data_IF_406554924709
#
_entry.id   IF_406554924709
#
_cell.length_a   1.000
_cell.length_b   1.000
_cell.length_c   1.000
_cell.angle_alpha   90.00
_cell.angle_beta   90.00
_cell.angle_gamma   90.00
#
_symmetry.space_group_name_H-M   'P 1'
#
loop_
_entity.id
_entity.type
_entity.pdbx_description
1 polymer ?
#
# COMPACT_ATOMS: atom_id res chain seq x y z
N UNK A 1 -11.12 -15.23 0.52
CA UNK A 1 -9.66 -14.88 -0.25
C UNK A 1 -10.19 -15.31 -1.75
N UNK A 2 -9.62 -14.82 -2.72
CA UNK A 2 -9.96 -14.79 -4.20
C UNK A 2 -9.36 -15.94 -4.86
N UNK A 3 -8.32 -16.10 -3.88
CA UNK A 3 -7.49 -17.32 -4.49
C UNK A 3 -6.86 -18.15 -3.71
N UNK A 4 -6.27 -19.35 -3.95
CA UNK A 4 -5.97 -20.32 -2.89
C UNK A 4 -4.87 -20.08 -2.03
N UNK A 5 -5.27 -20.58 -0.91
CA UNK A 5 -4.25 -19.99 0.64
C UNK A 5 -3.07 -20.88 -0.06
N UNK A 6 -1.78 -19.88 -0.33
CA UNK A 6 -0.71 -21.09 -0.78
C UNK A 6 0.71 -20.04 -0.38
N UNK A 7 1.75 -20.65 -0.34
CA UNK A 7 2.77 -19.58 -0.16
C UNK A 7 3.34 -18.57 -1.01
N UNK A 8 2.44 -19.05 -2.21
CA UNK A 8 3.04 -17.85 -3.23
C UNK A 8 1.97 -16.84 -3.60
N UNK A 9 0.66 -17.13 -2.74
CA UNK A 9 -0.62 -16.16 -2.88
C UNK A 9 -0.46 -15.42 -1.42
N UNK A 10 0.30 -15.43 -0.56
CA UNK A 10 0.76 -14.87 0.72
C UNK A 10 1.21 -13.62 0.81
N UNK A 11 1.19 -12.54 1.02
CA UNK A 11 1.77 -11.08 1.50
C UNK A 11 3.19 -11.33 1.39
N UNK A 12 4.26 -10.83 1.85
CA UNK A 12 3.61 -9.35 0.75
C UNK A 12 4.16 -10.01 -0.09
N UNK A 13 3.29 -9.35 -1.60
CA UNK A 13 3.17 -8.94 -3.04
C UNK A 13 4.57 -8.36 -3.66
N UNK A 14 5.42 -8.62 -4.43
CA UNK A 14 6.43 -8.17 -5.54
C UNK A 14 6.34 -8.16 -6.80
N UNK A 15 6.36 -7.27 -7.68
CA UNK A 15 6.36 -7.03 -8.98
C UNK A 15 7.26 -6.26 -9.49
N UNK A 16 7.67 -5.89 -8.47
CA UNK A 16 8.91 -5.02 -9.19
C UNK A 16 10.43 -5.00 -8.53
N UNK A 17 11.31 -4.65 -9.00
CA UNK A 17 12.76 -4.73 -8.84
C UNK A 17 12.70 -4.36 -7.02
N UNK A 18 12.13 -3.42 -6.54
CA UNK A 18 12.31 -2.63 -5.74
C UNK A 18 10.86 -2.18 -5.12
N UNK A 19 9.81 -3.16 -4.58
CA UNK A 19 8.41 -2.79 -4.37
C UNK A 19 8.18 -4.00 -3.69
N UNK A 20 7.67 -3.90 -2.43
CA UNK A 20 6.74 -5.06 -1.88
C UNK A 20 5.10 -4.02 -1.35
N UNK A 21 4.12 -5.18 -1.48
CA UNK A 21 2.96 -4.09 -1.33
C UNK A 21 2.33 -5.43 -0.46
N UNK A 22 1.78 -4.65 0.68
CA UNK A 22 0.75 -5.80 1.71
C UNK A 22 -0.91 -5.03 1.37
N UNK A 23 -1.70 -5.72 1.18
CA UNK A 23 -2.82 -5.09 1.30
C UNK A 23 -4.16 -5.68 2.77
N UNK A 24 -4.78 -5.15 2.79
CA UNK A 24 -6.33 -5.44 3.99
C UNK A 24 -7.60 -4.93 2.95
N UNK A 25 -8.53 -6.13 2.20
CA UNK A 25 -9.36 -5.88 1.37
C UNK A 25 -9.50 -6.30 0.89
N UNK A 26 -10.57 -6.18 -0.28
CA UNK A 26 -10.42 -6.70 -1.97
C UNK A 26 -11.00 -5.54 -3.02
N UNK A 27 -10.46 -6.22 -4.33
CA UNK A 27 -10.62 -5.19 -5.58
C UNK A 27 -11.35 -5.84 -6.24
N UNK A 28 -12.51 -5.54 -6.48
CA UNK A 28 -14.05 -5.96 -7.39
C UNK A 28 -13.73 -5.72 -8.44
N UNK A 29 -12.69 -4.67 -9.15
CA UNK A 29 -12.34 -4.99 -10.63
C UNK A 29 -11.27 -5.76 -11.11
N UNK A 30 -10.62 -6.42 -9.88
CA UNK A 30 -8.81 -7.50 -10.03
C UNK A 30 -8.75 -7.76 -11.48
N UNK A 31 -9.99 -8.76 -12.09
CA UNK A 31 -10.26 -9.17 -13.17
C UNK A 31 -10.14 -8.71 -14.59
N UNK A 32 -10.38 -7.38 -14.58
CA UNK A 32 -9.80 -6.17 -15.53
C UNK A 32 -9.06 -6.04 -15.93
N UNK A 33 -8.60 -5.53 -14.51
CA UNK A 33 -7.38 -5.16 -14.46
C UNK A 33 -6.57 -5.83 -14.79
N UNK A 34 -5.89 -7.02 -14.22
CA UNK A 34 -5.40 -7.86 -14.77
C UNK A 34 -4.91 -8.32 -15.97
N UNK A 35 -6.62 -8.34 -16.78
CA UNK A 35 -6.28 -8.50 -18.42
C UNK A 35 -5.43 -7.24 -18.81
N UNK A 36 -6.15 -5.96 -18.61
CA UNK A 36 -5.18 -5.08 -18.83
C UNK A 36 -4.02 -4.75 -18.78
N UNK A 37 -3.42 -4.96 -17.35
CA UNK A 37 -2.10 -5.51 -17.03
C UNK A 37 -1.13 -5.80 -17.98
N UNK A 38 -1.28 -7.27 -17.90
CA UNK A 38 -0.68 -8.59 -19.22
C UNK A 38 -1.08 -8.32 -20.46
N UNK A 39 -1.77 -6.77 -21.28
CA UNK A 39 -1.69 -6.64 -22.34
C UNK A 39 -0.59 -5.39 -22.44
N UNK A 40 -0.05 -5.38 -21.41
CA UNK A 40 1.11 -4.34 -21.19
C UNK A 40 2.19 -4.88 -20.95
N UNK A 41 1.98 -5.94 -21.04
CA UNK A 41 3.69 -6.96 -20.86
C UNK A 41 3.95 -7.08 -19.16
N UNK A 42 3.02 -6.73 -18.09
CA UNK A 42 3.32 -7.22 -16.91
C UNK A 42 2.56 -8.51 -16.25
N UNK A 43 4.02 -9.19 -15.75
CA UNK A 43 3.72 -10.72 -15.53
C UNK A 43 3.29 -10.81 -13.96
N UNK A 44 1.67 -11.77 -14.16
CA UNK A 44 0.47 -12.02 -12.93
C UNK A 44 0.85 -12.96 -12.58
N UNK A 45 1.27 -13.85 -12.05
CA UNK A 45 1.42 -15.04 -11.72
C UNK A 45 -0.19 -15.80 -10.88
N UNK A 46 -0.27 -15.24 -9.97
CA UNK A 46 -1.43 -16.18 -9.28
C UNK A 46 -3.11 -15.42 -9.04
N UNK A 47 -3.97 -15.81 -8.73
CA UNK A 47 -5.96 -15.15 -9.08
C UNK A 47 -5.69 -14.42 -7.39
N UNK A 48 -4.32 -14.10 -6.72
CA UNK A 48 -4.79 -12.75 -5.87
C UNK A 48 -5.06 -11.25 -6.56
N UNK A 49 -5.78 -10.37 -5.62
CA UNK A 49 -5.97 -9.44 -6.11
C UNK A 49 -4.92 -8.60 -5.37
N UNK A 50 -4.08 -9.20 -4.40
CA UNK A 50 -3.19 -8.15 -3.89
C UNK A 50 -1.79 -8.37 -5.06
N UNK A 51 -1.20 -9.23 -5.80
CA UNK A 51 -0.54 -9.09 -6.69
C UNK A 51 -1.10 -8.40 -7.90
N UNK A 52 -2.46 -8.21 -8.19
CA UNK A 52 -2.94 -6.96 -9.26
C UNK A 52 -2.38 -5.60 -8.89
N UNK A 53 -2.92 -5.51 -7.62
CA UNK A 53 -2.83 -4.22 -7.11
C UNK A 53 -1.11 -3.63 -7.02
N UNK A 54 -0.17 -5.07 -6.79
CA UNK A 54 1.42 -4.82 -6.38
C UNK A 54 1.58 -4.52 -8.37
N UNK A 55 1.06 -5.08 -9.19
CA UNK A 55 1.14 -5.14 -10.68
C UNK A 55 0.65 -3.94 -11.10
N UNK A 56 -0.26 -3.27 -10.75
CA UNK A 56 -0.57 -1.45 -11.06
C UNK A 56 0.01 -0.73 -10.76
N UNK A 57 0.74 -0.73 -9.60
CA UNK A 57 1.88 0.46 -8.93
C UNK A 57 3.32 0.35 -9.94
N UNK A 58 3.49 -1.05 -10.36
CA UNK A 58 4.47 -1.44 -11.07
C UNK A 58 4.57 -1.02 -12.51
N UNK A 59 3.42 -1.12 -13.17
CA UNK A 59 3.04 -0.75 -14.52
C UNK A 59 2.91 1.06 -13.80
N UNK A 60 2.24 1.87 -13.10
CA UNK A 60 2.35 3.11 -13.24
C UNK A 60 3.84 3.68 -13.25
N UNK A 61 4.34 2.83 -12.08
CA UNK A 61 5.73 3.78 -11.80
C UNK A 61 6.89 3.57 -13.27
N UNK A 62 6.69 2.39 -13.97
CA UNK A 62 7.52 1.84 -15.10
C UNK A 62 7.29 3.17 -16.37
N UNK A 63 5.66 3.26 -16.30
CA UNK A 63 5.24 4.69 -16.95
C UNK A 63 5.85 6.20 -16.57
N UNK A 64 6.35 5.92 -15.70
CA UNK A 64 7.21 7.20 -15.41
C UNK A 64 6.33 7.90 -14.09
N UNK A 65 5.52 7.46 -13.48
CA UNK A 65 4.53 7.97 -11.70
C UNK A 65 6.00 7.46 -11.05
N UNK A 66 6.37 8.45 -10.06
CA UNK A 66 6.90 8.06 -8.64
C UNK A 66 5.28 7.37 -7.80
N UNK A 67 5.89 6.67 -7.02
CA UNK A 67 5.28 5.84 -6.18
C UNK A 67 3.97 6.55 -5.46
N UNK A 68 3.93 7.99 -4.64
CA UNK A 68 2.89 8.96 -4.48
C UNK A 68 1.93 9.01 -5.15
N UNK A 69 2.52 9.60 -6.73
CA UNK A 69 1.63 9.21 -7.52
C UNK A 69 0.46 8.02 -8.28
N UNK A 70 1.34 7.14 -7.77
CA UNK A 70 0.81 5.72 -8.33
C UNK A 70 -0.14 5.26 -7.32
N UNK A 71 -0.01 5.67 -6.23
CA UNK A 71 -1.16 5.59 -5.01
C UNK A 71 -1.97 6.45 -5.15
N UNK A 72 -1.86 7.48 -5.90
CA UNK A 72 -2.80 8.31 -5.44
C UNK A 72 -3.42 8.27 -6.97
N UNK A 73 -2.95 7.69 -7.85
CA UNK A 73 -4.26 7.50 -9.08
C UNK A 73 -4.78 5.64 -8.89
N UNK A 74 -4.14 5.39 -7.52
CA UNK A 74 -5.15 3.77 -7.67
C UNK A 74 -6.41 4.42 -6.72
N UNK A 75 -6.63 5.50 -6.08
CA UNK A 75 -8.07 5.87 -5.70
C UNK A 75 -8.81 5.96 -6.57
N UNK A 76 -8.44 6.22 -7.58
CA UNK A 76 -9.45 6.41 -8.79
C UNK A 76 -9.69 5.08 -9.98
N UNK A 77 -8.66 4.39 -9.75
CA UNK A 77 -8.92 3.30 -10.70
C UNK A 77 -8.86 1.88 -10.38
N UNK A 78 -9.04 1.69 -9.01
CA UNK A 78 -9.19 0.66 -8.24
C UNK A 78 -10.43 0.73 -7.81
N UNK A 79 -11.23 -0.36 -7.63
CA UNK A 79 -12.64 -0.58 -7.57
C UNK A 79 -13.04 -1.14 -6.07
N UNK A 80 -13.13 -0.95 -5.63
CA UNK A 80 -13.27 -2.06 -4.02
C UNK A 80 -13.15 -1.32 -2.71
N UNK A 81 -12.63 -2.29 -1.59
CA UNK A 81 -12.09 -1.49 -0.66
C UNK A 81 -10.52 -2.19 -0.32
N UNK A 82 -10.05 -0.88 -0.08
CA UNK A 82 -8.55 -1.30 0.45
C UNK A 82 -7.37 -0.61 1.19
N UNK A 83 -6.91 -1.01 2.09
CA UNK A 83 -5.69 -0.41 2.48
C UNK A 83 -4.63 -0.93 1.93
N UNK A 84 -3.86 -0.05 1.39
CA UNK A 84 -1.90 -0.48 1.16
C UNK A 84 -1.38 -0.11 1.69
N UNK A 85 -0.32 -0.66 2.04
CA UNK A 85 1.22 -0.24 2.82
C UNK A 85 2.02 -1.17 2.17
N UNK A 86 2.61 0.31 1.36
CA UNK A 86 3.83 -0.31 0.54
C UNK A 86 5.37 0.42 0.52
N UNK A 87 6.46 -0.41 0.75
CA UNK A 87 7.95 -0.39 0.98
C UNK A 87 8.52 -0.56 0.02
N UNK A 88 9.49 0.69 -0.32
CA UNK A 88 10.63 0.67 -1.27
C UNK A 88 11.76 0.92 -0.90
N UNK A 89 13.01 0.45 -1.32
CA UNK A 89 14.18 0.68 -0.77
C UNK A 89 14.12 2.84 -0.33
N UNK A 90 13.85 3.24 -1.04
CA UNK A 90 13.61 4.95 -1.02
C UNK A 90 12.12 5.63 -0.24
N UNK A 91 11.68 4.44 0.66
CA UNK A 91 10.73 5.24 0.99
C UNK A 91 9.24 4.08 1.56
N UNK A 92 8.31 4.47 2.17
CA UNK A 92 7.40 3.47 2.76
C UNK A 92 5.64 4.66 2.22
N UNK A 93 4.99 4.11 1.74
CA UNK A 93 3.81 4.60 1.34
C UNK A 93 2.83 3.73 2.21
N UNK A 94 1.48 4.81 2.41
CA UNK A 94 0.27 4.10 2.42
C UNK A 94 -0.97 4.71 1.87
N UNK A 95 -1.81 3.97 1.40
CA UNK A 95 -2.79 4.55 0.91
C UNK A 95 -4.28 3.84 1.50
N UNK A 96 -5.31 4.81 1.64
CA UNK A 96 -6.76 4.16 2.27
C UNK A 96 -7.70 4.72 1.43
N UNK A 97 -8.81 3.97 1.19
CA UNK A 97 -10.06 3.99 0.25
C UNK A 97 -10.64 5.02 0.93
N UNK A 98 -11.72 5.26 0.07
CA UNK A 98 -12.62 5.81 0.52
C UNK A 98 -13.93 5.40 1.10
N UNK A 99 -13.91 4.25 1.54
CA UNK A 99 -14.56 3.44 2.18
C UNK A 99 -14.22 3.29 3.63
N UNK A 100 -12.86 3.28 3.57
CA UNK A 100 -12.16 3.30 5.02
C UNK A 100 -12.93 1.93 5.33
N UNK A 101 -13.38 1.03 5.59
CA UNK A 101 -13.82 0.08 6.47
C UNK A 101 -13.04 -0.94 6.87
N UNK A 102 -11.29 -1.05 6.42
CA UNK A 102 -10.89 -1.60 7.24
C UNK A 102 -9.64 -0.96 8.46
N UNK A 103 -9.75 -1.54 9.41
CA UNK A 103 -8.88 -1.21 10.36
C UNK A 103 -7.43 -0.97 9.84
N UNK A 104 -7.39 0.29 10.60
CA UNK A 104 -5.70 1.28 10.23
C UNK A 104 -5.06 1.91 11.03
N UNK A 105 -4.19 1.67 11.72
CA UNK A 105 -3.72 2.69 13.10
C UNK A 105 -2.21 3.10 12.65
N UNK A 106 -1.81 4.45 12.27
CA UNK A 106 -0.37 4.73 12.34
C UNK A 106 0.20 5.57 13.53
N UNK A 107 1.55 5.18 13.64
CA UNK A 107 2.28 5.74 14.52
C UNK A 107 3.41 6.22 14.25
N UNK A 108 4.25 7.15 14.42
CA UNK A 108 5.15 8.36 14.13
C UNK A 108 5.44 8.83 15.21
N UNK A 109 6.86 8.52 15.17
CA UNK A 109 7.70 9.06 16.23
C UNK A 109 8.95 9.96 15.23
N UNK A 110 10.08 10.72 16.34
CA UNK A 110 11.15 11.01 15.28
C UNK A 110 12.14 10.17 14.95
N UNK A 111 11.87 8.94 15.00
CA UNK A 111 12.58 7.75 14.60
C UNK A 111 12.04 7.22 13.96
N UNK A 112 10.71 6.79 13.47
CA UNK A 112 9.87 5.88 12.60
C UNK A 112 8.32 6.55 12.61
N UNK A 113 8.17 5.30 11.47
CA UNK A 113 6.77 5.77 10.82
C UNK A 113 6.34 4.00 11.50
N UNK A 114 4.97 3.65 11.67
CA UNK A 114 4.47 2.51 11.96
C UNK A 114 3.16 2.25 11.56
N UNK A 115 3.10 1.11 11.10
CA UNK A 115 1.71 1.27 10.47
C UNK A 115 1.56 -0.27 11.13
N UNK A 116 -0.29 -0.28 11.40
CA UNK A 116 -0.76 -1.96 12.41
C UNK A 116 -2.18 -1.72 11.62
N UNK A 117 -3.14 -3.05 11.86
CA UNK A 117 -4.36 -2.53 11.65
C UNK A 117 -5.40 -2.82 13.48
N UNK A 118 -4.41 -2.52 13.97
CA UNK A 118 -4.67 -2.64 15.57
C UNK A 118 -3.34 -1.93 16.12
N UNK A 119 -4.04 -1.30 17.50
CA UNK A 119 -2.84 -0.18 18.08
C UNK A 119 -2.09 -1.56 18.73
N UNK A 120 -2.70 -2.22 19.43
CA UNK A 120 -2.12 -3.46 20.07
C UNK A 120 -1.01 -4.13 19.22
N UNK A 121 -0.58 -3.98 17.96
CA UNK A 121 0.31 -4.16 16.87
C UNK A 121 1.59 -3.81 17.62
N UNK A 122 1.62 -3.08 17.20
CA UNK A 122 2.17 -1.42 17.92
C UNK A 122 2.85 -0.90 19.37
N UNK A 123 2.36 -1.74 20.16
CA UNK A 123 2.62 -1.55 21.78
C UNK A 123 4.30 -1.80 22.37
N UNK A 124 4.77 -2.89 21.72
CA UNK A 124 5.84 -3.18 21.86
C UNK A 124 7.14 -2.66 21.07
N UNK A 125 6.87 -1.53 20.39
CA UNK A 125 7.59 -0.70 19.71
C UNK A 125 8.50 0.54 20.66
N UNK A 126 10.02 0.92 20.80
CA UNK A 126 10.48 1.50 21.75
C UNK A 126 9.96 2.96 21.32
N UNK A 127 9.65 3.43 22.42
CA UNK A 127 9.15 5.03 22.57
C UNK A 127 7.57 5.02 21.79
N UNK A 128 6.80 4.15 21.55
CA UNK A 128 5.46 4.00 21.19
C UNK A 128 4.95 5.44 22.06
N UNK A 129 5.15 4.85 23.74
CA UNK A 129 3.96 6.00 24.98
C UNK A 129 4.01 7.70 24.27
N UNK A 130 5.53 7.85 23.17
CA UNK A 130 5.76 9.71 23.72
C UNK A 130 5.10 9.43 21.66
N UNK A 131 4.51 8.50 20.83
CA UNK A 131 4.10 8.65 19.68
C UNK A 131 2.90 9.21 19.12
N UNK A 132 3.05 10.00 17.94
CA UNK A 132 1.86 10.70 17.52
C UNK A 132 1.31 9.41 16.93
N UNK A 133 -0.34 8.93 17.40
CA UNK A 133 -1.05 8.07 16.96
C UNK A 133 -1.99 8.86 16.53
N UNK A 134 -2.39 7.78 15.12
CA UNK A 134 -3.88 8.03 14.61
C UNK A 134 -4.06 7.09 13.43
N UNK A 135 -5.70 6.92 13.19
CA UNK A 135 -6.09 6.21 11.96
C UNK A 135 -5.81 7.55 10.70
N UNK A 136 -5.14 6.88 9.07
CA UNK A 136 -5.08 7.53 8.09
C UNK A 136 -6.42 7.36 7.78
N UNK A 137 -6.63 9.17 7.54
CA UNK A 137 -7.90 9.75 6.91
C UNK A 137 -8.29 8.56 5.29
N UNK A 138 -9.85 8.52 5.44
CA UNK A 138 -10.11 8.01 4.01
C UNK A 138 -9.73 9.12 3.00
N UNK A 139 -9.89 8.15 1.50
CA UNK A 139 -9.23 8.51 0.22
C UNK A 139 -7.76 9.68 0.43
N UNK A 140 -6.97 9.20 1.49
CA UNK A 140 -5.41 9.63 1.56
C UNK A 140 -4.39 8.79 1.59
N UNK A 141 -3.44 9.39 0.92
CA UNK A 141 -2.14 8.53 0.54
C UNK A 141 -1.20 9.86 1.55
N UNK A 142 -0.72 8.83 2.15
CA UNK A 142 0.41 9.43 3.07
C UNK A 142 1.94 8.30 2.65
N UNK A 143 2.87 9.41 2.31
CA UNK A 143 4.84 8.65 2.02
C UNK A 143 5.13 9.04 3.11
N UNK A 144 6.43 8.48 3.39
CA UNK A 144 7.81 8.63 3.97
C UNK A 144 8.88 8.49 3.03
N UNK A 145 9.59 9.12 2.50
CA UNK A 145 10.91 9.26 2.17
C UNK A 145 11.64 8.98 3.53
N UNK A 146 13.00 7.90 3.23
CA UNK A 146 14.44 7.25 4.22
C UNK A 146 15.23 8.79 3.86
N UNK A 147 15.48 9.59 3.16
CA UNK A 147 16.09 10.52 3.58
C UNK A 147 15.71 11.84 3.80
N UNK A 148 14.21 12.03 4.45
CA UNK A 148 13.75 13.39 4.47
C UNK A 148 13.54 12.98 6.12
N UNK A 149 13.70 14.33 7.06
CA UNK A 149 13.35 14.44 8.66
C UNK A 149 12.30 13.84 8.64
N UNK A 150 11.62 13.08 9.54
CA UNK A 150 10.17 12.26 9.91
C UNK A 150 9.32 13.39 10.19
N UNK A 151 9.43 14.83 9.88
CA UNK A 151 8.51 15.59 9.75
C UNK A 151 7.49 16.50 8.40
N UNK A 152 7.54 15.55 7.81
CA UNK A 152 6.70 15.80 6.47
C UNK A 152 5.85 14.66 6.01
N UNK A 153 4.54 14.44 6.83
CA UNK A 153 3.61 14.20 5.86
C UNK A 153 3.08 14.63 4.83
N UNK A 154 3.64 14.46 3.87
CA UNK A 154 3.15 15.38 1.68
C UNK A 154 1.99 14.62 1.87
N UNK A 155 0.61 15.10 2.31
CA UNK A 155 -0.62 14.95 1.64
C UNK A 155 -0.10 15.40 0.58
N UNK A 156 -0.47 13.81 -0.48
CA UNK A 156 -0.65 14.22 -2.21
C UNK A 156 -1.95 15.01 -2.19
N UNK A 157 -2.01 16.40 -3.04
CA UNK A 157 -3.11 17.25 -3.01
C UNK A 157 -3.88 16.69 -4.08
#
# INVERSE_FOLDING_TARGET
TESAVTTMGAHPFNTGDDQCLVHNGSLSNHNALRRKLRRQGIHIETENDTEVGAAYLTWRMQNGASLGEALQSSLDDLDGFFTFVVGTKDGFGVVRDPIACKPAVMAETDQYVAFGSEYRALVSLPGIEDARVWEPEPATVYFWSHNAAPTSTEKAA
#
